data_IF_272582626650
#
_entry.id   IF_272582626650
#
_cell.length_a   1.000
_cell.length_b   1.000
_cell.length_c   1.000
_cell.angle_alpha   90.00
_cell.angle_beta   90.00
_cell.angle_gamma   90.00
#
_symmetry.space_group_name_H-M   'P 1'
#
loop_
_entity.id
_entity.type
_entity.pdbx_description
1 polymer ?
#
# COMPACT_ATOMS: atom_id res chain seq x y z
N UNK A 1 -31.70 14.56 28.01
CA UNK A 1 -31.13 13.25 27.47
C UNK A 1 -31.00 13.34 25.97
N UNK A 2 -29.92 14.47 25.39
CA UNK A 2 -29.92 14.05 24.31
C UNK A 2 -29.09 12.76 23.16
N UNK A 3 -29.77 12.14 23.13
CA UNK A 3 -28.90 10.79 22.27
C UNK A 3 -28.63 11.51 20.76
N UNK A 4 -27.44 11.37 21.02
CA UNK A 4 -26.08 12.11 19.70
C UNK A 4 -26.18 10.77 19.11
N UNK A 5 -27.48 11.02 18.55
CA UNK A 5 -26.92 9.52 17.09
C UNK A 5 -26.08 9.97 16.21
N UNK A 6 -24.71 9.13 16.29
CA UNK A 6 -24.05 8.73 15.51
C UNK A 6 -24.27 8.40 13.99
N UNK A 7 -24.05 9.25 12.99
CA UNK A 7 -24.64 9.16 11.97
C UNK A 7 -23.83 8.68 10.75
N UNK A 8 -24.76 7.29 10.55
CA UNK A 8 -24.40 6.96 9.54
C UNK A 8 -23.47 7.68 8.25
N UNK A 9 -23.02 8.83 8.11
CA UNK A 9 -23.46 10.23 7.32
C UNK A 9 -21.91 10.22 6.37
N UNK A 10 -20.83 10.06 7.06
CA UNK A 10 -19.74 9.56 6.71
C UNK A 10 -19.67 8.59 4.77
N UNK A 11 -20.56 7.55 4.82
CA UNK A 11 -20.07 6.70 3.92
C UNK A 11 -20.35 7.11 2.53
N UNK A 12 -21.30 7.78 2.24
CA UNK A 12 -21.65 8.07 1.20
C UNK A 12 -20.66 9.24 0.48
N UNK A 13 -19.91 10.35 1.39
CA UNK A 13 -19.31 10.98 0.68
C UNK A 13 -17.97 10.20 0.18
N UNK A 14 -17.95 9.41 1.16
CA UNK A 14 -16.30 8.33 1.20
C UNK A 14 -16.29 7.75 -0.28
N UNK A 15 -17.18 6.79 -0.52
CA UNK A 15 -17.86 6.41 -1.82
C UNK A 15 -17.97 7.49 -3.25
N UNK A 16 -18.07 8.29 -3.06
CA UNK A 16 -18.50 9.70 -3.58
C UNK A 16 -17.21 9.34 -4.38
N UNK A 17 -16.07 10.17 -3.43
CA UNK A 17 -14.33 10.36 -3.31
C UNK A 17 -13.83 9.33 -4.18
N UNK A 18 -13.74 8.17 -3.37
CA UNK A 18 -13.00 7.20 -4.11
C UNK A 18 -13.83 6.47 -5.35
N UNK A 19 -14.62 6.94 -5.99
CA UNK A 19 -15.27 6.18 -7.35
C UNK A 19 -14.59 7.68 -8.45
N UNK A 20 -14.57 8.91 -8.02
CA UNK A 20 -14.44 9.54 -8.72
C UNK A 20 -12.52 9.68 -8.74
N UNK A 21 -11.33 9.74 -7.60
CA UNK A 21 -10.10 9.03 -7.52
C UNK A 21 -9.81 8.08 -8.04
N UNK A 22 -10.41 6.82 -8.46
CA UNK A 22 -10.89 5.43 -9.16
C UNK A 22 -10.97 5.89 -10.84
N UNK A 23 -11.79 6.80 -10.83
CA UNK A 23 -12.45 7.13 -12.16
C UNK A 23 -10.98 8.13 -12.96
N UNK A 24 -10.41 9.04 -12.20
CA UNK A 24 -9.34 9.62 -12.52
C UNK A 24 -7.81 9.11 -13.14
N UNK A 25 -7.69 7.79 -12.07
CA UNK A 25 -6.63 7.09 -12.15
C UNK A 25 -6.78 5.74 -12.81
N UNK A 26 -7.94 5.50 -13.25
CA UNK A 26 -8.20 4.22 -14.21
C UNK A 26 -7.47 3.25 -15.01
N UNK A 27 -6.87 4.31 -15.66
CA UNK A 27 -5.32 3.78 -16.63
C UNK A 27 -3.88 3.63 -15.97
N UNK A 28 -3.96 4.10 -14.93
CA UNK A 28 -2.85 3.72 -13.77
C UNK A 28 -2.80 2.53 -12.98
N UNK A 29 -4.38 2.62 -12.86
CA UNK A 29 -5.00 0.99 -12.04
C UNK A 29 -4.75 0.07 -12.43
N UNK A 30 -4.89 0.13 -14.06
CA UNK A 30 -4.77 -0.52 -14.81
C UNK A 30 -3.33 -0.92 -15.09
N UNK A 31 -2.44 -0.29 -15.21
CA UNK A 31 -0.67 -0.62 -15.61
C UNK A 31 -0.39 -1.24 -13.87
N UNK A 32 -0.66 -0.41 -12.99
CA UNK A 32 -0.42 -1.26 -11.84
C UNK A 32 -0.46 -2.74 -11.60
N UNK A 33 -1.71 -2.95 -12.07
CA UNK A 33 -2.89 -4.92 -11.52
C UNK A 33 -1.38 -5.06 -12.56
N UNK A 34 -1.57 -4.34 -14.04
CA UNK A 34 -0.99 -5.51 -15.38
C UNK A 34 0.66 -5.71 -14.66
N UNK A 35 1.13 -4.87 -13.94
CA UNK A 35 2.55 -4.93 -13.67
C UNK A 35 3.25 -5.89 -12.43
N UNK A 36 1.86 -5.78 -11.54
CA UNK A 36 2.18 -6.33 -10.53
C UNK A 36 1.56 -8.43 -10.88
N UNK A 37 1.14 -8.27 -11.88
CA UNK A 37 0.42 -9.68 -12.30
C UNK A 37 1.71 -10.29 -12.68
N UNK A 38 2.56 -9.66 -13.81
CA UNK A 38 3.54 -9.59 -14.65
C UNK A 38 4.71 -10.22 -13.63
N UNK A 39 5.01 -9.51 -12.86
CA UNK A 39 5.83 -10.13 -11.73
C UNK A 39 6.06 -10.80 -10.81
N UNK A 40 4.49 -11.16 -10.67
CA UNK A 40 4.24 -12.39 -9.89
C UNK A 40 4.00 -13.48 -10.79
N UNK A 41 4.20 -13.81 -12.15
CA UNK A 41 3.93 -14.93 -12.54
C UNK A 41 5.41 -15.00 -13.25
N UNK A 42 6.41 -13.88 -13.78
CA UNK A 42 7.93 -14.20 -13.87
C UNK A 42 8.24 -15.04 -12.62
N UNK A 43 8.09 -14.19 -11.52
CA UNK A 43 8.74 -15.07 -9.92
C UNK A 43 8.03 -16.67 -9.75
N UNK A 44 7.25 -16.53 -10.02
CA UNK A 44 6.19 -18.17 -9.99
C UNK A 44 6.63 -18.80 -11.12
N UNK A 45 6.52 -18.06 -12.19
CA UNK A 45 7.40 -19.28 -13.28
C UNK A 45 9.25 -19.30 -13.10
N UNK A 46 9.42 -18.76 -12.10
CA UNK A 46 10.85 -19.00 -11.56
C UNK A 46 12.14 -18.40 -12.95
N UNK A 47 11.74 -17.25 -13.84
CA UNK A 47 12.37 -16.96 -14.48
C UNK A 47 13.70 -16.11 -14.33
N UNK A 48 13.66 -15.64 -12.57
CA UNK A 48 14.54 -15.02 -11.80
C UNK A 48 15.68 -15.73 -11.46
N UNK A 49 15.59 -17.30 -11.66
CA UNK A 49 16.36 -18.21 -11.30
C UNK A 49 17.42 -18.64 -12.01
N UNK A 50 18.76 -18.54 -12.23
CA UNK A 50 19.81 -17.98 -11.37
C UNK A 50 19.90 -16.79 -11.33
N UNK A 51 19.26 -15.97 -12.29
CA UNK A 51 20.48 -14.78 -12.37
C UNK A 51 19.80 -13.39 -11.25
N UNK A 52 19.00 -13.59 -11.13
CA UNK A 52 18.29 -12.71 -9.76
C UNK A 52 17.54 -13.07 -9.20
N UNK A 53 17.96 -12.38 -7.60
CA UNK A 53 17.57 -12.91 -6.75
C UNK A 53 16.29 -12.32 -6.18
N UNK A 54 15.60 -11.90 -7.23
CA UNK A 54 14.09 -11.20 -7.03
C UNK A 54 13.11 -12.08 -5.73
N UNK A 55 13.42 -11.85 -4.70
CA UNK A 55 12.25 -12.50 -3.71
C UNK A 55 10.69 -11.76 -3.50
N UNK A 56 9.92 -12.54 -3.59
CA UNK A 56 8.33 -12.08 -3.50
C UNK A 56 8.76 -10.84 -2.48
N UNK A 57 9.30 -10.46 -1.69
CA UNK A 57 9.58 -9.43 -0.39
C UNK A 57 9.96 -7.89 -1.37
N UNK A 58 10.84 -8.50 -2.54
CA UNK A 58 11.61 -7.59 -3.29
C UNK A 58 10.18 -7.27 -4.24
N UNK A 59 9.58 -7.64 -4.93
CA UNK A 59 8.11 -7.58 -5.75
C UNK A 59 7.27 -6.43 -5.20
N UNK A 60 6.64 -6.74 -3.73
CA UNK A 60 5.93 -6.36 -2.81
C UNK A 60 6.31 -4.87 -2.15
N UNK A 61 7.72 -4.59 -2.61
CA UNK A 61 8.47 -3.42 -2.10
C UNK A 61 8.88 -2.27 -3.58
N UNK A 62 9.12 -2.93 -4.63
CA UNK A 62 9.07 -2.60 -5.69
C UNK A 62 7.51 -1.90 -6.05
N UNK A 63 6.36 -2.74 -5.61
CA UNK A 63 5.15 -2.62 -6.25
C UNK A 63 4.55 -1.24 -5.06
N UNK A 64 4.99 -1.47 -4.15
CA UNK A 64 4.81 0.00 -2.90
C UNK A 64 5.64 1.15 -3.58
N UNK A 65 6.67 1.49 -4.08
CA UNK A 65 7.31 2.37 -4.29
C UNK A 65 6.13 2.87 -6.17
N UNK A 66 6.11 1.70 -7.11
CA UNK A 66 5.22 2.03 -8.00
C UNK A 66 4.22 2.81 -7.46
N UNK A 67 3.84 2.65 -6.62
CA UNK A 67 2.33 2.71 -5.92
C UNK A 67 2.44 4.68 -5.74
N UNK A 68 3.59 4.75 -5.02
CA UNK A 68 3.49 6.22 -5.05
C UNK A 68 3.73 7.32 -6.48
N UNK A 69 4.41 6.66 -6.80
CA UNK A 69 4.96 7.29 -8.51
C UNK A 69 3.89 7.40 -9.61
N UNK A 70 2.99 6.19 -9.61
CA UNK A 70 2.00 5.90 -10.58
C UNK A 70 1.07 6.24 -9.77
N UNK A 71 0.38 5.85 -8.73
CA UNK A 71 -1.30 6.14 -8.26
C UNK A 71 -1.23 7.76 -7.33
N UNK A 72 -0.23 7.90 -7.19
CA UNK A 72 -0.20 9.29 -6.49
C UNK A 72 -0.11 9.13 -4.87
N UNK A 73 0.10 7.94 -4.29
CA UNK A 73 -0.22 7.52 -2.66
C UNK A 73 0.57 8.39 -1.86
N UNK A 74 -0.03 9.70 -0.82
CA UNK A 74 0.65 10.01 -0.22
C UNK A 74 1.09 9.32 0.90
N UNK A 75 1.65 9.93 2.09
CA UNK A 75 2.32 9.19 3.11
C UNK A 75 1.34 8.69 4.06
N UNK A 76 -0.35 9.37 4.44
CA UNK A 76 -1.13 8.59 4.88
C UNK A 76 -1.34 7.58 4.51
N UNK A 77 -1.72 7.18 3.02
CA UNK A 77 -1.96 5.78 2.61
C UNK A 77 -1.01 4.85 2.52
N UNK A 78 -0.02 5.37 2.93
CA UNK A 78 1.23 4.67 3.24
C UNK A 78 1.24 3.66 4.84
N UNK A 79 0.60 4.74 5.36
CA UNK A 79 0.18 4.44 6.88
C UNK A 79 -0.61 3.49 7.15
N UNK A 80 -1.96 3.55 6.70
CA UNK A 80 -2.73 2.94 5.68
C UNK A 80 -2.43 1.54 5.99
N UNK A 81 -1.84 1.36 4.79
CA UNK A 81 -1.71 -0.03 4.00
C UNK A 81 -0.63 -0.70 5.30
N UNK A 82 0.52 -0.16 5.45
CA UNK A 82 1.39 -0.78 6.99
C UNK A 82 0.34 -1.38 7.94
N UNK A 83 -1.07 -0.39 8.43
CA UNK A 83 -1.57 -0.47 9.29
C UNK A 83 -2.63 -2.34 8.88
N UNK A 84 -2.97 -2.31 7.75
CA UNK A 84 -3.41 -3.00 7.19
C UNK A 84 -2.37 -4.71 7.02
N UNK A 85 -1.49 -4.35 6.86
CA UNK A 85 -0.52 -5.57 6.95
C UNK A 85 -0.18 -6.10 8.13
N UNK A 86 -0.12 -4.91 9.26
CA UNK A 86 -0.04 -5.29 10.50
C UNK A 86 -1.11 -5.93 11.12
N UNK A 87 -2.84 -5.60 10.69
CA UNK A 87 -3.46 -6.45 11.24
C UNK A 87 -3.51 -7.71 10.57
N UNK A 88 -3.36 -7.95 9.21
CA UNK A 88 -2.83 -9.14 8.60
C UNK A 88 -2.39 -10.12 9.06
N UNK A 89 -0.87 -9.73 9.29
CA UNK A 89 0.01 -10.27 9.94
C UNK A 89 -0.56 -10.99 11.46
N UNK A 90 -1.34 -9.97 12.44
CA UNK A 90 -2.03 -10.64 13.44
C UNK A 90 -2.51 -11.68 12.73
N UNK A 91 -3.55 -11.36 12.11
CA UNK A 91 -4.34 -12.60 11.67
C UNK A 91 -4.28 -13.99 11.58
N UNK A 92 -3.02 -13.90 10.42
CA UNK A 92 -2.24 -14.94 9.89
C UNK A 92 -1.72 -15.75 10.91
N UNK A 93 -1.28 -14.88 12.26
CA UNK A 93 -0.45 -15.77 13.51
C UNK A 93 -1.19 -16.41 14.18
N UNK A 94 -2.54 -15.77 14.39
CA UNK A 94 -3.86 -16.45 15.22
C UNK A 94 -3.94 -18.17 13.98
N UNK A 95 -4.13 -18.06 12.86
CA UNK A 95 -4.54 -18.98 12.04
C UNK A 95 -3.53 -19.73 12.12
N UNK A 96 -2.24 -20.03 12.93
CA UNK A 96 -0.70 -20.76 13.09
C UNK A 96 -0.47 -20.60 11.14
N UNK A 97 -0.58 -19.51 10.64
CA UNK A 97 0.46 -19.76 9.10
C UNK A 97 1.31 -18.79 9.20
N UNK A 98 2.66 -19.31 10.02
CA UNK A 98 3.66 -18.84 10.65
C UNK A 98 4.09 -17.87 9.07
N UNK A 99 4.92 -18.64 8.42
CA UNK A 99 5.30 -18.10 6.74
C UNK A 99 4.58 -16.75 6.48
N UNK A 100 3.51 -16.76 6.44
CA UNK A 100 2.75 -15.75 5.75
C UNK A 100 2.53 -14.80 6.95
N UNK A 101 2.68 -15.02 7.88
CA UNK A 101 2.56 -13.66 9.34
C UNK A 101 3.64 -13.12 9.02
N UNK A 102 5.03 -13.97 8.92
CA UNK A 102 6.69 -13.35 9.26
C UNK A 102 6.82 -12.85 7.79
N UNK A 103 6.30 -12.83 6.60
CA UNK A 103 6.32 -12.34 4.91
C UNK A 103 5.44 -10.93 5.10
N UNK A 104 4.31 -11.12 5.72
CA UNK A 104 3.78 -9.70 6.32
C UNK A 104 4.54 -8.90 7.15
N UNK A 105 4.37 -9.14 8.40
CA UNK A 105 5.58 -8.60 9.21
C UNK A 105 6.77 -7.51 8.34
N UNK A 106 7.79 -8.35 7.24
CA UNK A 106 8.24 -7.65 6.49
C UNK A 106 7.77 -6.40 5.72
N UNK A 107 6.58 -6.43 4.66
CA UNK A 107 5.60 -5.85 4.54
C UNK A 107 5.20 -3.94 5.06
N UNK A 108 4.37 -5.04 6.73
CA UNK A 108 4.84 -3.53 7.18
C UNK A 108 6.15 -2.80 7.57
N UNK A 109 7.16 -3.19 7.91
CA UNK A 109 8.01 -2.65 7.74
C UNK A 109 8.45 -1.60 6.36
N UNK A 110 8.23 -2.39 5.76
CA UNK A 110 8.62 -1.82 4.21
C UNK A 110 7.61 -0.49 4.08
N UNK A 111 6.15 -0.79 4.22
CA UNK A 111 5.27 0.05 3.82
C UNK A 111 5.59 1.20 4.86
N UNK A 112 6.18 1.09 6.02
CA UNK A 112 5.77 2.05 7.66
C UNK A 112 6.94 3.40 7.14
N UNK A 113 8.55 2.24 6.44
CA UNK A 113 9.88 3.04 6.04
C UNK A 113 9.31 3.85 5.00
N UNK A 114 8.37 3.48 3.90
CA UNK A 114 8.43 4.85 3.07
C UNK A 114 7.01 5.26 3.42
N UNK A 115 6.30 5.05 4.18
CA UNK A 115 5.49 6.19 5.00
C UNK A 115 6.04 7.56 5.73
N UNK A 116 7.41 6.81 6.23
CA UNK A 116 8.46 7.95 7.11
C UNK A 116 8.84 9.01 6.06
N UNK A 117 9.64 7.99 5.04
CA UNK A 117 10.09 9.00 4.14
C UNK A 117 9.81 9.73 3.41
N UNK A 118 8.15 9.65 3.10
CA UNK A 118 6.69 10.05 2.11
C UNK A 118 6.72 11.38 3.07
N UNK A 119 6.45 11.37 4.10
CA UNK A 119 6.42 12.27 5.47
C UNK A 119 7.38 13.40 5.25
N UNK A 120 8.45 12.93 5.41
CA UNK A 120 9.54 13.81 5.48
C UNK A 120 10.02 15.00 4.39
N UNK A 121 9.45 14.00 3.48
CA UNK A 121 9.59 14.70 1.97
C UNK A 121 8.50 15.44 1.62
N UNK A 122 7.47 15.31 2.24
CA UNK A 122 6.34 16.26 2.52
C UNK A 122 6.47 17.24 3.08
N UNK A 123 6.90 17.03 4.21
CA UNK A 123 6.78 18.35 4.87
C UNK A 123 8.37 19.14 4.80
N UNK A 124 9.44 18.66 4.19
CA UNK A 124 10.27 19.53 3.23
C UNK A 124 10.22 20.22 2.12
N UNK A 125 9.08 19.59 1.54
CA UNK A 125 8.64 20.31 0.27
C UNK A 125 7.79 21.94 1.00
N UNK A 126 6.71 21.41 1.98
CA UNK A 126 5.65 21.92 2.47
C UNK A 126 6.34 23.49 3.05
N UNK A 127 7.63 22.81 3.87
CA UNK A 127 8.25 24.17 4.37
C UNK A 127 9.22 24.71 3.52
N UNK A 128 9.71 24.41 2.07
CA UNK A 128 10.28 25.29 1.54
C UNK A 128 9.20 25.82 0.49
N UNK A 129 7.95 25.70 0.38
CA UNK A 129 7.27 26.02 -0.77
C UNK A 129 6.08 27.79 0.61
N UNK A 130 7.16 27.70 1.47
CA UNK A 130 5.89 28.59 2.79
C UNK A 130 7.16 29.73 2.66
N UNK A 131 8.14 29.43 2.10
CA UNK A 131 9.26 30.50 2.03
C UNK A 131 9.29 31.22 1.06
#
# INVERSE_FOLDING_TARGET
MTKKRWSLISLPLVRKKLSAWGKERYLELAVFNVLLAILVLLHSAGYFNPFWLISINTIIFIMLCVSIVLLGMRSTAMFAVSFLFFAFSGFMKALNVAVWAERTSIYVFQALFLGILMLLFENIFLYNAKK
#
